data_IF_816204841411
#
_entry.id   IF_816204841411
#
_cell.length_a   1.000
_cell.length_b   1.000
_cell.length_c   1.000
_cell.angle_alpha   90.00
_cell.angle_beta   90.00
_cell.angle_gamma   90.00
#
_symmetry.space_group_name_H-M   'P 1'
#
loop_
_entity.id
_entity.type
_entity.pdbx_description
1 polymer ?
#
# COMPACT_ATOMS: atom_id res chain seq x y z
N UNK A 1 -13.57 18.99 33.42
CA UNK A 1 -12.48 17.84 33.41
C UNK A 1 -12.69 16.11 32.78
N UNK A 2 -12.53 16.77 31.58
CA UNK A 2 -11.63 16.02 30.35
C UNK A 2 -11.41 14.15 31.39
N UNK A 3 -11.88 13.34 30.11
CA UNK A 3 -11.35 12.50 29.75
C UNK A 3 -12.19 11.53 29.10
N UNK A 4 -12.23 10.96 27.60
CA UNK A 4 -12.49 10.43 26.86
C UNK A 4 -11.95 8.77 26.76
N UNK A 5 -13.01 7.76 26.95
CA UNK A 5 -12.65 6.14 26.83
C UNK A 5 -12.39 6.10 25.19
N UNK A 6 -11.91 5.35 25.04
CA UNK A 6 -11.37 4.96 23.57
C UNK A 6 -11.81 4.05 22.92
N UNK A 7 -12.70 4.20 21.98
CA UNK A 7 -13.02 3.15 20.92
C UNK A 7 -13.17 1.16 21.52
N UNK A 8 -14.29 1.12 21.69
CA UNK A 8 -14.65 -0.30 21.83
C UNK A 8 -15.92 -0.68 20.88
N UNK A 9 -15.35 -1.70 20.05
CA UNK A 9 -16.56 -2.18 19.08
C UNK A 9 -17.16 -1.83 18.00
N UNK A 10 -17.25 -2.00 16.81
CA UNK A 10 -18.24 -2.92 15.55
C UNK A 10 -17.78 -3.74 14.83
N UNK A 11 -17.90 -5.00 15.74
CA UNK A 11 -17.38 -6.24 15.15
C UNK A 11 -18.99 -6.54 14.96
N UNK A 12 -19.92 -6.17 13.91
CA UNK A 12 -21.01 -6.98 13.94
C UNK A 12 -21.56 -6.68 12.33
N UNK A 13 -21.92 -7.25 11.55
CA UNK A 13 -22.61 -7.73 10.66
C UNK A 13 -22.08 -6.64 9.11
N UNK A 14 -20.98 -6.97 8.22
CA UNK A 14 -21.01 -6.00 7.01
C UNK A 14 -21.69 -6.81 6.40
N UNK A 15 -22.64 -5.43 5.72
CA UNK A 15 -23.70 -5.23 4.59
C UNK A 15 -22.54 -5.25 3.23
N UNK A 16 -22.82 -6.40 2.47
CA UNK A 16 -22.13 -6.73 1.42
C UNK A 16 -22.57 -5.61 0.40
N UNK A 17 -22.21 -4.15 0.23
CA UNK A 17 -22.49 -3.09 -1.13
C UNK A 17 -22.74 -2.10 -0.77
N UNK A 18 -21.86 -1.96 0.34
CA UNK A 18 -21.96 0.20 0.63
C UNK A 18 -20.99 0.33 1.22
N UNK A 19 -19.90 0.86 -0.48
CA UNK A 19 -18.55 1.72 -0.02
C UNK A 19 -17.92 1.95 -1.17
N UNK A 20 -18.47 3.51 -1.83
CA UNK A 20 -18.45 4.01 -3.21
C UNK A 20 -18.69 5.31 -2.75
N UNK A 21 -19.34 5.31 -1.61
CA UNK A 21 -19.48 7.29 -0.90
C UNK A 21 -19.32 7.13 0.16
N UNK A 22 -17.70 7.38 0.06
CA UNK A 22 -16.89 8.30 1.21
C UNK A 22 -15.15 8.22 0.77
N UNK A 23 -15.11 9.20 -0.75
CA UNK A 23 -14.37 9.74 -1.37
C UNK A 23 -14.99 11.00 -0.57
N UNK A 24 -15.08 11.79 0.60
CA UNK A 24 -14.66 12.80 1.06
C UNK A 24 -12.78 13.03 0.64
N UNK A 25 -12.67 14.88 0.01
CA UNK A 25 -11.67 14.66 -1.21
C UNK A 25 -10.53 15.00 0.45
N UNK A 26 -10.07 13.90 0.91
CA UNK A 26 -8.78 13.93 2.06
C UNK A 26 -7.77 13.64 1.34
N UNK A 27 -6.46 14.81 1.42
CA UNK A 27 -5.24 14.68 0.99
C UNK A 27 -4.21 13.66 0.65
N UNK A 28 -4.97 12.24 0.94
CA UNK A 28 -4.22 11.21 0.91
C UNK A 28 -3.46 10.59 -0.05
N UNK A 29 -1.77 10.16 0.29
CA UNK A 29 -1.24 9.87 -1.21
C UNK A 29 -0.76 8.78 -0.77
N UNK A 30 -1.07 8.20 0.24
CA UNK A 30 -0.28 6.69 0.39
C UNK A 30 -1.03 5.63 0.38
N UNK A 31 -1.12 4.42 -0.42
CA UNK A 31 -1.87 3.43 -0.60
C UNK A 31 -0.80 2.22 0.00
N UNK A 32 -1.95 1.36 0.26
CA UNK A 32 -1.33 -0.26 0.75
C UNK A 32 -1.39 -0.76 0.16
N UNK A 33 -0.49 -1.77 -0.74
CA UNK A 33 -1.32 -2.90 -1.37
C UNK A 33 -1.14 -3.91 -0.76
N UNK A 34 -2.26 -4.95 -1.37
CA UNK A 34 -2.56 -6.13 -0.71
C UNK A 34 -2.82 -7.10 -1.58
N UNK A 35 -2.56 -8.93 -0.81
CA UNK A 35 -2.75 -9.82 -1.91
C UNK A 35 -2.10 -9.78 -3.16
N UNK A 36 -0.16 -9.65 -2.62
CA UNK A 36 0.61 -9.64 -3.78
C UNK A 36 1.26 -11.05 -3.64
N UNK A 37 1.88 -11.78 -5.04
CA UNK A 37 2.39 -13.07 -4.75
C UNK A 37 3.44 -12.56 -4.09
N UNK A 38 4.03 -13.92 -3.06
CA UNK A 38 4.79 -13.54 -2.25
C UNK A 38 6.42 -13.94 -3.02
N UNK A 39 6.13 -14.29 -4.18
CA UNK A 39 7.48 -13.76 -4.83
C UNK A 39 7.51 -13.04 -5.80
N UNK A 40 6.84 -12.38 -5.68
CA UNK A 40 6.78 -10.74 -7.02
C UNK A 40 8.07 -10.20 -6.00
N UNK A 41 8.55 -9.32 -6.93
CA UNK A 41 10.01 -8.42 -6.77
C UNK A 41 9.72 -7.15 -6.84
N UNK A 42 10.39 -5.66 -5.71
CA UNK A 42 9.81 -4.67 -5.76
C UNK A 42 10.13 -3.95 -7.26
N UNK A 43 11.03 -4.73 -7.98
CA UNK A 43 11.27 -4.17 -9.38
C UNK A 43 10.35 -4.47 -10.16
N UNK A 44 9.73 -5.88 -10.51
CA UNK A 44 8.58 -6.06 -11.45
C UNK A 44 6.88 -5.31 -10.34
N UNK A 45 7.10 -5.00 -8.98
CA UNK A 45 5.96 -4.05 -8.57
C UNK A 45 5.89 -2.89 -9.45
N UNK A 46 7.07 -2.41 -9.59
CA UNK A 46 7.51 -1.11 -9.93
C UNK A 46 7.28 -1.10 -11.74
N UNK A 47 7.17 -2.17 -12.19
CA UNK A 47 6.96 -2.41 -13.76
C UNK A 47 5.78 -2.59 -13.78
N UNK A 48 4.70 -3.17 -12.88
CA UNK A 48 3.28 -3.32 -12.84
C UNK A 48 2.76 -1.72 -12.62
N UNK A 49 3.61 -1.10 -11.73
CA UNK A 49 2.59 0.49 -11.37
C UNK A 49 3.19 1.08 -12.73
N UNK A 50 4.07 1.08 -13.43
CA UNK A 50 4.09 1.79 -14.53
C UNK A 50 3.58 1.10 -15.60
N UNK A 51 2.99 0.02 -15.83
CA UNK A 51 2.16 -0.44 -16.42
C UNK A 51 0.78 0.18 -16.69
N UNK A 52 0.35 0.37 -15.56
CA UNK A 52 -0.81 0.77 -15.34
C UNK A 52 -0.89 2.30 -15.48
N UNK A 53 0.19 2.98 -16.04
CA UNK A 53 0.41 4.53 -16.55
C UNK A 53 0.32 5.14 -15.23
N UNK A 54 1.52 4.59 -14.06
CA UNK A 54 1.76 5.56 -13.13
C UNK A 54 2.67 5.83 -13.01
N UNK A 55 3.65 5.74 -13.71
CA UNK A 55 5.37 5.77 -14.00
C UNK A 55 5.15 7.38 -13.90
N UNK A 56 6.72 7.32 -13.04
CA UNK A 56 7.04 8.73 -11.88
C UNK A 56 5.93 9.57 -11.28
N UNK A 57 4.52 8.85 -11.01
CA UNK A 57 3.35 9.46 -10.46
C UNK A 57 3.41 9.33 -8.50
N UNK A 58 4.89 8.98 -8.26
CA UNK A 58 4.84 8.59 -6.80
C UNK A 58 6.32 8.20 -6.59
N UNK A 59 6.49 8.76 -5.13
CA UNK A 59 7.97 9.41 -4.90
C UNK A 59 8.22 7.82 -3.99
N UNK A 60 7.78 7.18 -2.92
CA UNK A 60 8.03 6.10 -2.94
C UNK A 60 7.09 4.44 -2.90
N UNK A 61 7.97 3.92 -2.45
CA UNK A 61 7.46 2.22 -2.96
C UNK A 61 8.45 1.81 -1.99
N UNK A 62 7.67 0.66 -1.01
CA UNK A 62 8.24 0.03 -0.04
C UNK A 62 7.97 -1.48 -0.06
N UNK A 63 8.69 -2.22 -0.03
CA UNK A 63 7.99 -3.54 -0.12
C UNK A 63 8.74 -4.43 1.18
N UNK A 64 8.54 -4.89 2.36
CA UNK A 64 8.80 -5.80 3.36
C UNK A 64 9.26 -6.70 2.43
N UNK A 65 10.46 -7.10 3.05
CA UNK A 65 10.77 -9.26 2.51
C UNK A 65 11.16 -9.93 4.03
N UNK A 66 10.88 -10.99 3.82
CA UNK A 66 11.23 -12.26 4.29
C UNK A 66 12.62 -12.50 4.18
N UNK A 67 12.89 -13.54 5.27
CA UNK A 67 14.63 -13.74 5.25
C UNK A 67 14.78 -14.81 4.02
N UNK A 68 13.89 -15.36 3.28
CA UNK A 68 14.25 -16.16 2.26
C UNK A 68 13.20 -15.81 0.50
N UNK A 69 13.61 -14.37 0.84
CA UNK A 69 13.67 -13.17 -0.62
C UNK A 69 12.40 -13.30 -1.19
N UNK A 70 11.37 -13.38 -0.43
CA UNK A 70 10.08 -13.31 -0.58
C UNK A 70 9.08 -12.00 -0.02
N UNK A 71 8.56 -11.39 -0.34
CA UNK A 71 7.47 -10.10 0.02
C UNK A 71 6.80 -11.12 0.96
N UNK A 72 6.00 -10.24 1.92
CA UNK A 72 4.91 -10.29 2.89
C UNK A 72 3.62 -10.87 1.95
N UNK A 73 3.40 -10.52 0.75
CA UNK A 73 1.96 -9.59 0.51
C UNK A 73 1.42 -9.10 0.29
N UNK A 74 2.46 -8.21 0.86
CA UNK A 74 1.96 -6.26 0.96
C UNK A 74 2.95 -5.37 0.64
N UNK A 75 2.65 -4.37 0.07
CA UNK A 75 3.62 -2.81 -0.28
C UNK A 75 3.15 -1.78 0.33
N UNK A 76 3.53 -0.72 0.16
CA UNK A 76 3.27 0.66 0.58
C UNK A 76 3.69 1.20 -0.45
N UNK A 77 3.22 2.55 -1.56
CA UNK A 77 3.06 3.39 -2.26
C UNK A 77 2.69 4.71 -1.96
N UNK A 78 3.56 6.04 -2.10
CA UNK A 78 3.00 6.72 -1.73
C UNK A 78 3.34 7.81 -3.15
N UNK A 79 1.94 8.40 -3.61
CA UNK A 79 1.78 8.91 -4.70
C UNK A 79 2.02 10.85 -4.57
N UNK A 80 2.60 11.05 -5.67
CA UNK A 80 2.24 12.56 -5.13
C UNK A 80 1.14 13.29 -5.15
N UNK A 81 0.38 13.01 -5.96
CA UNK A 81 -1.19 13.70 -5.46
C UNK A 81 -2.31 12.33 -4.61
N UNK A 82 -3.34 13.13 -4.52
CA UNK A 82 -4.56 12.49 -4.02
C UNK A 82 -5.09 11.94 -4.96
N UNK A 83 -5.26 12.07 -6.21
CA UNK A 83 -6.09 12.18 -7.20
C UNK A 83 -5.15 11.24 -7.83
N UNK A 84 -4.19 11.02 -7.95
CA UNK A 84 -3.30 9.60 -8.76
C UNK A 84 -3.25 8.67 -7.53
N UNK A 85 -3.80 8.12 -6.29
CA UNK A 85 -4.14 7.20 -5.12
C UNK A 85 -5.08 7.04 -5.50
N UNK A 86 -6.23 7.86 -5.85
CA UNK A 86 -7.40 7.83 -5.75
C UNK A 86 -7.48 6.59 -7.54
N UNK A 87 -7.00 7.15 -8.39
CA UNK A 87 -7.08 6.75 -9.36
C UNK A 87 -6.32 5.26 -9.58
N UNK A 88 -5.14 5.10 -8.90
CA UNK A 88 -4.56 3.95 -8.71
C UNK A 88 -5.13 2.71 -8.21
N UNK A 89 -5.67 3.09 -7.19
CA UNK A 89 -6.20 2.03 -6.14
C UNK A 89 -7.68 1.53 -6.99
N UNK A 90 -8.61 2.53 -8.04
CA UNK A 90 -8.81 1.97 -8.85
C UNK A 90 -8.50 0.89 -9.90
N UNK A 91 -7.29 1.42 -10.79
CA UNK A 91 -7.33 0.93 -11.50
C UNK A 91 -6.43 -0.61 -11.11
N UNK A 92 -5.78 -0.79 -10.19
CA UNK A 92 -5.08 -1.53 -9.27
C UNK A 92 -5.80 -2.75 -8.35
N UNK A 93 -7.25 -2.70 -8.77
CA UNK A 93 -8.03 -3.91 -7.92
C UNK A 93 -8.33 -4.79 -9.37
N UNK A 94 -8.02 -5.94 -8.50
CA UNK A 94 -8.11 -7.06 -9.52
C UNK A 94 -6.66 -7.41 -9.89
N UNK A 95 -5.74 -6.89 -10.17
CA UNK A 95 -4.33 -6.04 -10.77
C UNK A 95 -4.05 -8.17 -10.83
N UNK A 96 -3.54 -8.74 -11.82
CA UNK A 96 -3.03 -9.83 -11.51
C UNK A 96 -1.01 -9.62 -12.35
N UNK A 97 -0.51 -10.56 -11.47
CA UNK A 97 0.95 -10.21 -11.82
C UNK A 97 1.58 -11.44 -13.12
N UNK A 98 1.70 -11.41 -14.48
CA UNK A 98 2.31 -11.86 -15.42
C UNK A 98 3.20 -12.49 -15.24
N UNK A 99 3.77 -13.55 -15.53
CA UNK A 99 4.82 -14.26 -15.38
C UNK A 99 5.03 -14.90 -14.24
N UNK A 100 4.46 -15.35 -13.25
CA UNK A 100 4.27 -15.64 -11.75
C UNK A 100 3.16 -17.15 -11.96
N UNK A 101 3.21 -17.84 -11.38
CA UNK A 101 2.10 -19.31 -11.10
C UNK A 101 1.26 -18.95 -10.17
N UNK A 102 1.15 -17.53 -9.49
CA UNK A 102 0.02 -17.17 -8.49
C UNK A 102 -1.31 -17.02 -9.54
N UNK A 103 -2.28 -17.16 -9.03
CA UNK A 103 -3.71 -17.00 -9.35
C UNK A 103 -4.44 -15.50 -8.50
N UNK A 104 -3.41 -14.98 -7.38
CA UNK A 104 -3.78 -13.58 -6.47
C UNK A 104 -4.03 -12.68 -7.53
N UNK A 105 -5.32 -12.07 -7.35
CA UNK A 105 -5.32 -10.65 -7.67
C UNK A 105 -5.30 -9.58 -6.69
N UNK A 106 -4.41 -8.55 -7.11
CA UNK A 106 -3.59 -7.66 -6.34
C UNK A 106 -5.23 -6.53 -5.70
N UNK A 107 -4.78 -6.02 -4.82
CA UNK A 107 -5.95 -5.12 -4.18
C UNK A 107 -5.27 -3.75 -3.70
N UNK A 108 -5.93 -2.87 -3.30
CA UNK A 108 -5.51 -1.19 -3.05
C UNK A 108 -6.12 -0.28 -2.37
N UNK A 109 -6.03 -0.16 -1.30
CA UNK A 109 -6.49 0.81 -0.18
C UNK A 109 -5.54 1.70 0.45
N UNK A 110 -6.47 3.24 0.79
CA UNK A 110 -5.46 3.82 1.32
C UNK A 110 -4.94 3.35 3.33
N UNK A 111 -3.54 3.64 3.08
CA UNK A 111 -2.29 2.97 4.33
C UNK A 111 -3.06 4.02 5.62
N UNK A 112 -3.28 3.57 6.29
CA UNK A 112 -3.33 3.65 7.58
C UNK A 112 -2.73 5.23 8.15
N UNK A 113 -1.27 4.81 7.47
CA UNK A 113 -0.04 5.66 7.70
C UNK A 113 -0.33 6.43 6.34
N UNK A 114 -0.48 7.96 6.62
CA UNK A 114 -0.62 8.92 5.36
C UNK A 114 0.94 9.71 5.14
N UNK A 115 1.06 9.85 3.44
CA UNK A 115 2.32 10.87 3.59
C UNK A 115 3.69 10.35 3.23
N UNK A 116 4.74 10.98 3.03
CA UNK A 116 5.61 10.24 2.55
C UNK A 116 6.63 10.27 3.81
N UNK A 117 6.25 11.57 4.54
CA UNK A 117 7.57 11.73 5.64
C UNK A 117 7.05 10.58 7.13
N UNK A 118 5.79 10.67 7.14
CA UNK A 118 5.37 9.42 8.12
C UNK A 118 5.10 8.06 7.81
N UNK A 119 5.01 8.01 6.59
CA UNK A 119 5.21 6.41 6.18
C UNK A 119 6.93 6.04 5.77
N UNK A 120 7.58 7.16 5.60
CA UNK A 120 9.10 7.03 5.59
C UNK A 120 9.50 6.44 7.14
N UNK A 121 9.42 7.36 8.15
CA UNK A 121 9.50 7.54 9.61
C UNK A 121 8.68 6.27 10.35
N UNK A 122 7.63 5.65 9.65
CA UNK A 122 7.29 4.07 10.30
C UNK A 122 8.10 2.98 9.71
N UNK A 123 8.43 3.35 8.54
CA UNK A 123 9.43 2.10 7.55
C UNK A 123 10.78 2.39 8.82
N UNK A 124 11.27 3.15 9.14
CA UNK A 124 12.59 3.46 9.87
C UNK A 124 12.15 3.04 11.33
N UNK A 125 11.24 3.06 11.94
CA UNK A 125 10.85 2.88 13.45
C UNK A 125 10.73 1.19 13.25
N UNK A 126 10.35 0.75 12.42
CA UNK A 126 10.08 -0.73 12.19
C UNK A 126 11.78 -1.36 11.83
N UNK A 127 12.42 -0.90 11.58
CA UNK A 127 13.87 -1.25 12.03
C UNK A 127 14.80 -0.87 12.99
N UNK A 128 14.04 -0.70 13.97
CA UNK A 128 15.06 -0.20 15.30
C UNK A 128 15.51 -1.68 15.99
N UNK A 129 15.38 -2.58 15.45
CA UNK A 129 16.27 -3.73 16.37
C UNK A 129 16.68 -4.51 14.67
N UNK A 130 17.25 -4.36 13.91
CA UNK A 130 17.70 -4.44 12.97
C UNK A 130 17.75 -3.91 11.07
N UNK A 131 18.53 -4.43 10.38
CA UNK A 131 18.41 -3.47 9.16
C UNK A 131 16.79 -3.70 8.55
N UNK A 132 16.70 -2.76 7.95
CA UNK A 132 15.04 -2.79 7.01
C UNK A 132 14.75 -4.03 6.44
N UNK A 133 13.81 -4.92 6.77
CA UNK A 133 13.69 -6.17 6.22
C UNK A 133 12.84 -5.96 5.00
N UNK A 134 13.03 -5.55 3.97
CA UNK A 134 12.44 -5.44 3.05
C UNK A 134 13.60 -4.25 1.59
N UNK A 135 12.89 -3.73 0.65
CA UNK A 135 13.34 -3.21 -0.80
C UNK A 135 12.48 -1.31 -0.33
N UNK A 136 13.42 -0.66 -0.09
CA UNK A 136 12.80 1.00 -0.23
C UNK A 136 13.26 1.07 -1.12
N UNK A 137 12.42 2.15 -2.18
CA UNK A 137 12.50 2.65 -3.38
C UNK A 137 12.02 4.16 -2.58
N UNK A 138 13.21 5.17 -2.68
CA UNK A 138 12.80 6.73 -2.79
C UNK A 138 13.28 7.28 -4.14
N UNK A 139 11.89 7.57 -5.26
CA UNK A 139 12.29 8.30 -6.25
C UNK A 139 11.97 9.97 -6.25
N UNK A 140 13.30 9.99 -6.49
CA UNK A 140 13.63 11.93 -6.11
C UNK A 140 13.12 12.62 -7.43
#
# INVERSE_FOLDING_TARGET
ENTRPLVRACLSSAPQSAGREAAMSYPWTTVMLRHLPCKVSADQLVQAIASLGFRDRYNLVYMPSARQMSNLGYAFVNFNSAEDAILFIQGFEGFQFNGTASVKRGRAEFAVVQGLQSCFESIMRSARGGSPKGKLLLLL
#
